data_IF_702531249546
#
_entry.id   IF_702531249546
#
_cell.length_a   1.000
_cell.length_b   1.000
_cell.length_c   1.000
_cell.angle_alpha   90.00
_cell.angle_beta   90.00
_cell.angle_gamma   90.00
#
_symmetry.space_group_name_H-M   'P 1'
#
loop_
_entity.id
_entity.type
_entity.pdbx_description
1 polymer ?
#
# COMPACT_ATOMS: atom_id res chain seq x y z
N UNK A 1 -2.32 -7.66 28.02
CA UNK A 1 -3.32 -7.07 27.03
C UNK A 1 -3.74 -8.16 26.19
N UNK A 2 -4.91 -7.71 26.13
CA UNK A 2 -5.50 -8.76 24.82
C UNK A 2 -4.83 -8.52 23.52
N UNK A 3 -3.76 -9.91 23.23
CA UNK A 3 -2.71 -9.83 21.79
C UNK A 3 -4.06 -9.88 20.52
N UNK A 4 -3.90 -9.13 19.44
CA UNK A 4 -4.56 -8.88 18.30
C UNK A 4 -3.92 -9.34 17.29
N UNK A 5 -4.20 -10.40 16.32
CA UNK A 5 -5.58 -11.72 16.78
C UNK A 5 -4.89 -12.55 17.78
N UNK A 6 -5.84 -13.19 18.50
CA UNK A 6 -5.97 -13.94 19.63
C UNK A 6 -4.86 -15.42 19.49
N UNK A 7 -4.37 -15.45 18.36
CA UNK A 7 -3.50 -16.57 18.12
C UNK A 7 -2.14 -16.75 17.63
N UNK A 8 -1.64 -17.17 18.71
CA UNK A 8 -0.18 -16.94 18.38
C UNK A 8 0.62 -17.84 17.64
N UNK A 9 -0.21 -19.16 17.55
CA UNK A 9 0.55 -20.14 16.37
C UNK A 9 -0.04 -20.00 14.65
N UNK A 10 -0.91 -18.55 14.60
CA UNK A 10 -1.30 -17.96 13.33
C UNK A 10 -0.03 -17.81 12.20
N UNK A 11 0.96 -17.22 13.03
CA UNK A 11 2.17 -16.98 12.07
C UNK A 11 2.95 -18.32 11.55
N UNK A 12 2.74 -19.29 11.95
CA UNK A 12 3.76 -20.68 11.99
C UNK A 12 2.63 -21.62 11.05
N UNK A 13 1.48 -21.47 10.73
CA UNK A 13 0.52 -22.31 10.04
C UNK A 13 0.36 -22.00 9.03
N UNK A 14 -0.44 -23.06 7.73
CA UNK A 14 -0.25 -22.65 6.79
C UNK A 14 -1.54 -22.12 5.94
N UNK A 15 -1.76 -21.37 5.21
CA UNK A 15 -2.92 -20.32 4.83
C UNK A 15 -3.86 -21.49 4.30
N UNK A 16 -5.04 -21.67 4.80
CA UNK A 16 -6.26 -22.23 3.57
C UNK A 16 -6.57 -21.91 2.57
N UNK A 17 -6.52 -20.75 2.08
CA UNK A 17 -6.47 -20.11 0.70
C UNK A 17 -5.29 -19.06 0.46
N UNK A 18 -4.60 -18.80 -0.51
CA UNK A 18 -3.69 -18.21 -0.50
C UNK A 18 -3.79 -17.63 -1.73
N UNK A 19 -2.93 -16.56 -2.27
CA UNK A 19 -3.38 -15.37 -3.36
C UNK A 19 -2.50 -16.01 -4.58
N UNK A 20 -1.64 -17.06 -4.11
CA UNK A 20 -0.75 -17.56 -5.22
C UNK A 20 -1.93 -18.63 -6.01
N UNK A 21 -2.83 -19.33 -5.32
CA UNK A 21 -4.11 -19.97 -5.47
C UNK A 21 -5.21 -19.95 -6.33
N UNK A 22 -5.65 -18.50 -5.65
CA UNK A 22 -6.80 -17.69 -6.33
C UNK A 22 -6.29 -16.78 -7.72
N UNK A 23 -5.03 -16.49 -7.81
CA UNK A 23 -4.63 -16.21 -9.31
C UNK A 23 -4.14 -17.19 -10.29
N UNK A 24 -3.71 -18.89 -9.68
CA UNK A 24 -4.41 -19.52 -10.61
C UNK A 24 -5.07 -20.11 -10.68
N UNK A 25 -6.20 -20.02 -10.22
CA UNK A 25 -7.50 -19.66 -10.52
C UNK A 25 -8.06 -18.93 -12.03
N UNK A 26 -8.07 -17.56 -11.09
CA UNK A 26 -7.94 -16.81 -12.32
C UNK A 26 -7.44 -16.72 -14.01
N UNK A 27 -6.25 -17.18 -13.46
CA UNK A 27 -5.30 -17.71 -14.76
C UNK A 27 -6.01 -18.89 -15.91
N UNK A 28 -6.52 -19.88 -14.97
CA UNK A 28 -7.32 -20.74 -15.90
C UNK A 28 -8.38 -20.60 -16.05
N UNK A 29 -8.83 -19.38 -15.92
CA UNK A 29 -10.64 -18.92 -16.39
C UNK A 29 -10.33 -17.90 -17.48
N UNK A 30 -9.00 -17.71 -17.87
CA UNK A 30 -8.62 -16.45 -18.58
C UNK A 30 -9.30 -15.00 -17.78
N UNK A 31 -9.53 -14.91 -16.35
CA UNK A 31 -9.58 -13.36 -15.90
C UNK A 31 -8.59 -13.02 -16.01
N UNK A 32 -7.12 -13.57 -15.25
CA UNK A 32 -6.00 -12.80 -15.51
C UNK A 32 -5.22 -13.29 -16.56
N UNK A 33 -4.27 -12.54 -17.18
CA UNK A 33 -3.75 -13.32 -18.32
C UNK A 33 -2.02 -14.10 -17.32
N UNK A 34 -1.74 -14.63 -18.44
CA UNK A 34 -0.26 -15.82 -17.56
C UNK A 34 1.07 -15.02 -17.51
N UNK A 35 0.65 -13.87 -17.59
CA UNK A 35 2.27 -13.34 -17.58
C UNK A 35 1.70 -11.30 -17.67
N UNK A 36 1.92 -10.84 -16.20
CA UNK A 36 1.64 -9.48 -16.53
C UNK A 36 2.90 -8.34 -17.29
N UNK A 37 3.71 -9.07 -17.84
CA UNK A 37 4.75 -8.30 -18.43
C UNK A 37 5.46 -7.01 -17.53
N UNK A 38 4.94 -6.85 -16.15
CA UNK A 38 5.10 -5.75 -15.63
C UNK A 38 6.11 -6.13 -13.84
N UNK A 39 6.96 -6.20 -13.93
CA UNK A 39 7.79 -6.10 -12.68
C UNK A 39 7.76 -5.44 -11.40
N UNK A 40 6.88 -4.07 -11.87
CA UNK A 40 6.85 -3.25 -10.52
C UNK A 40 4.95 -2.95 -10.94
N UNK A 41 5.02 -2.19 -9.74
CA UNK A 41 3.16 -1.69 -9.34
C UNK A 41 3.49 -0.45 -8.84
N UNK A 42 2.41 0.75 -9.62
CA UNK A 42 1.51 1.78 -8.41
C UNK A 42 -0.29 1.49 -8.18
N UNK A 43 0.24 1.36 -6.61
CA UNK A 43 -1.40 1.71 -6.55
C UNK A 43 -1.26 2.87 -5.84
N UNK A 44 -2.75 3.59 -6.21
CA UNK A 44 -3.17 4.81 -6.69
C UNK A 44 -4.29 5.10 -5.43
N UNK A 45 -4.61 5.60 -4.53
CA UNK A 45 -5.80 5.73 -3.77
C UNK A 45 -6.44 7.08 -3.94
N UNK A 46 -5.97 7.56 -4.19
CA UNK A 46 -6.22 8.92 -5.06
C UNK A 46 -7.26 9.43 -6.42
N UNK A 47 -8.45 9.18 -6.14
CA UNK A 47 -9.50 9.12 -7.21
C UNK A 47 -9.10 10.47 -8.48
N UNK A 48 -8.51 11.60 -8.03
CA UNK A 48 -8.41 12.82 -8.79
C UNK A 48 -6.90 12.29 -9.34
N UNK A 49 -5.91 11.90 -9.16
CA UNK A 49 -4.57 11.60 -9.57
C UNK A 49 -4.64 10.72 -10.56
N UNK A 50 -5.83 9.32 -10.05
CA UNK A 50 -5.59 8.28 -10.85
C UNK A 50 -6.28 8.57 -12.26
N UNK A 51 -7.50 9.57 -12.02
CA UNK A 51 -8.18 10.01 -13.13
C UNK A 51 -7.03 10.33 -14.45
N UNK A 52 -6.35 11.49 -13.74
CA UNK A 52 -5.23 12.16 -14.27
C UNK A 52 -4.44 11.49 -14.80
N UNK A 53 -4.07 10.41 -14.16
CA UNK A 53 -2.84 9.00 -14.43
C UNK A 53 -3.39 8.91 -16.20
N UNK A 54 -4.63 8.32 -15.92
CA UNK A 54 -5.88 7.54 -17.14
C UNK A 54 -5.30 8.22 -18.20
N UNK A 55 -5.71 10.06 -18.29
CA UNK A 55 -5.94 10.76 -19.57
C UNK A 55 -4.73 10.89 -19.93
N UNK A 56 -3.41 11.32 -19.17
CA UNK A 56 -2.23 11.60 -19.72
C UNK A 56 -1.25 9.90 -20.13
N UNK A 57 -1.34 9.14 -19.69
CA UNK A 57 -0.55 7.56 -19.66
C UNK A 57 -1.34 7.13 -21.10
N UNK A 58 -0.11 6.19 -21.70
CA UNK A 58 -0.50 5.18 -22.49
C UNK A 58 -0.62 4.09 -21.94
N UNK A 59 -1.98 3.72 -21.72
CA UNK A 59 -2.42 2.53 -20.88
C UNK A 59 -2.90 1.36 -21.64
N UNK A 60 -2.81 0.24 -21.21
CA UNK A 60 -3.45 -0.94 -21.68
C UNK A 60 -4.17 -1.50 -20.38
N UNK A 61 -5.57 -1.86 -20.50
CA UNK A 61 -6.47 -2.03 -19.76
C UNK A 61 -6.12 -3.71 -19.15
N UNK A 62 -6.10 -3.79 -18.14
CA UNK A 62 -5.50 -5.46 -17.95
C UNK A 62 -6.57 -5.99 -16.73
N UNK A 63 -7.26 -6.79 -17.54
CA UNK A 63 -8.11 -8.16 -16.81
C UNK A 63 -7.29 -8.72 -15.58
N UNK A 64 -7.98 -8.46 -14.42
CA UNK A 64 -7.39 -9.08 -13.12
C UNK A 64 -8.49 -8.81 -11.70
N UNK A 65 -8.35 -10.21 -11.42
CA UNK A 65 -9.10 -10.76 -10.03
C UNK A 65 -9.02 -9.81 -9.20
N UNK A 66 -10.35 -9.67 -8.29
CA UNK A 66 -10.23 -9.15 -7.36
C UNK A 66 -10.75 -7.65 -7.49
N UNK A 67 -10.37 -6.74 -6.42
CA UNK A 67 -11.28 -5.40 -6.38
C UNK A 67 -10.29 -4.45 -7.14
N UNK A 68 -10.62 -3.15 -7.43
CA UNK A 68 -10.06 -2.43 -8.44
C UNK A 68 -9.87 -2.71 -9.93
N UNK A 69 -9.16 -1.45 -10.77
CA UNK A 69 -8.63 -1.10 -12.31
C UNK A 69 -7.67 -1.31 -12.37
N UNK A 70 -6.95 -2.47 -13.11
CA UNK A 70 -5.68 -2.70 -13.72
C UNK A 70 -5.29 -2.10 -14.69
N UNK A 71 -4.06 -1.34 -15.12
CA UNK A 71 -3.76 -0.54 -16.44
C UNK A 71 -2.19 -1.39 -16.27
N UNK A 72 -1.85 -1.88 -17.40
CA UNK A 72 -0.47 -1.56 -17.80
C UNK A 72 0.14 -0.04 -18.49
N UNK A 73 1.07 0.64 -18.15
CA UNK A 73 1.43 1.67 -18.45
C UNK A 73 2.91 1.37 -18.97
N UNK A 74 2.71 1.76 -20.62
CA UNK A 74 3.33 1.50 -21.73
C UNK A 74 4.54 2.35 -21.63
N UNK A 75 5.88 1.62 -21.54
CA UNK A 75 7.00 2.61 -21.23
C UNK A 75 8.19 1.51 -21.85
N UNK A 76 8.79 2.11 -23.03
CA UNK A 76 10.00 1.60 -23.88
C UNK A 76 11.18 0.52 -22.62
N UNK A 77 10.95 0.90 -21.47
CA UNK A 77 12.28 -0.23 -20.65
C UNK A 77 11.31 -1.37 -19.96
N UNK A 78 10.33 -1.75 -20.41
CA UNK A 78 9.11 -2.49 -19.23
C UNK A 78 7.86 -2.02 -18.96
N UNK A 79 7.16 -2.35 -18.12
CA UNK A 79 5.99 -2.29 -17.95
C UNK A 79 5.45 -2.05 -16.68
N UNK A 80 4.80 -1.00 -16.27
CA UNK A 80 4.38 -0.79 -15.38
C UNK A 80 2.75 -1.17 -14.54
N UNK A 81 2.46 -2.07 -13.59
CA UNK A 81 1.36 -1.97 -13.44
C UNK A 81 0.72 -0.82 -13.02
N UNK A 82 -0.63 -0.19 -13.21
CA UNK A 82 -0.91 0.79 -12.36
C UNK A 82 -2.54 0.58 -11.99
N UNK A 83 -2.90 0.20 -10.36
CA UNK A 83 -4.13 -0.26 -9.92
C UNK A 83 -4.61 0.94 -9.05
N UNK A 84 -6.03 1.27 -9.32
CA UNK A 84 -6.97 2.51 -8.50
C UNK A 84 -8.18 2.08 -8.55
N UNK A 85 -8.99 3.12 -7.58
CA UNK A 85 -10.27 2.69 -7.60
C UNK A 85 -11.09 1.04 -6.98
N UNK A 86 -9.80 0.37 -5.99
CA UNK A 86 -10.11 -0.74 -5.32
C UNK A 86 -10.54 -0.16 -3.65
N UNK A 87 -10.86 1.15 -3.51
CA UNK A 87 -11.05 1.43 -2.09
C UNK A 87 -9.84 1.89 -1.08
N UNK A 88 -10.37 1.75 -0.11
CA UNK A 88 -9.13 2.96 0.79
C UNK A 88 -9.72 1.56 2.18
N UNK A 89 -7.83 1.63 2.55
CA UNK A 89 -7.75 0.81 3.92
C UNK A 89 -7.18 -0.42 3.85
N UNK A 90 -6.37 -0.86 4.73
CA UNK A 90 -5.04 -2.25 5.02
C UNK A 90 -6.13 -3.52 4.45
N UNK A 91 -6.96 -3.74 4.71
CA UNK A 91 -8.06 -5.10 4.14
C UNK A 91 -7.35 -5.11 2.62
N UNK A 92 -8.45 -3.88 2.34
CA UNK A 92 -8.43 -4.07 0.74
C UNK A 92 -6.66 -4.12 -0.09
N UNK A 93 -5.60 -3.41 0.82
CA UNK A 93 -4.55 -2.74 0.04
C UNK A 93 -3.39 -4.25 -0.03
N UNK A 94 -3.78 -4.55 0.97
CA UNK A 94 -2.99 -6.22 1.11
C UNK A 94 -3.56 -7.69 0.36
N UNK A 95 -4.93 -7.07 0.19
CA UNK A 95 -5.75 -8.34 -0.45
C UNK A 95 -4.97 -7.65 -2.89
N UNK A 96 -5.19 -6.57 -2.51
CA UNK A 96 -4.61 -5.93 -3.69
C UNK A 96 -2.99 -6.69 -4.24
N UNK A 97 -2.44 -5.97 -2.97
CA UNK A 97 -1.06 -6.50 -3.24
C UNK A 97 -0.24 -7.40 -3.10
N UNK A 98 -0.70 -8.53 -2.52
CA UNK A 98 -0.79 -9.88 -2.52
C UNK A 98 -0.97 -10.53 -3.97
N UNK A 99 -2.09 -10.07 -4.08
CA UNK A 99 -2.99 -10.34 -5.61
C UNK A 99 -1.97 -10.45 -7.25
N UNK A 100 -1.30 -9.08 -6.55
CA UNK A 100 -0.42 -8.51 -7.60
C UNK A 100 1.00 -9.50 -7.43
N UNK A 101 1.65 -9.70 -5.93
CA UNK A 101 2.80 -10.29 -6.40
C UNK A 101 2.75 -11.51 -6.67
N UNK A 102 1.51 -12.55 -6.55
CA UNK A 102 1.27 -13.60 -6.79
C UNK A 102 1.00 -13.81 -8.14
N UNK A 103 1.10 -12.97 -8.79
CA UNK A 103 1.12 -12.63 -10.43
C UNK A 103 2.10 -12.23 -11.06
N UNK A 104 3.48 -11.87 -10.07
CA UNK A 104 4.70 -12.32 -10.72
C UNK A 104 5.15 -10.52 -10.33
N UNK A 105 4.18 -9.58 -9.53
CA UNK A 105 5.29 -8.06 -9.75
C UNK A 105 5.76 -8.21 -8.29
N UNK A 106 6.85 -8.15 -8.59
CA UNK A 106 8.58 -7.67 -7.65
C UNK A 106 8.18 -6.47 -6.70
N UNK A 107 7.86 -5.37 -7.31
CA UNK A 107 7.81 -4.21 -6.53
C UNK A 107 6.65 -3.52 -6.84
N UNK A 108 6.29 -2.68 -5.46
CA UNK A 108 4.95 -2.05 -5.17
C UNK A 108 5.34 -0.69 -4.44
N UNK A 109 4.94 0.63 -5.31
CA UNK A 109 4.54 1.71 -4.80
C UNK A 109 3.03 2.35 -4.49
N UNK A 110 2.77 2.33 -3.53
CA UNK A 110 1.57 3.40 -2.74
C UNK A 110 1.76 4.67 -2.86
N UNK A 111 0.72 5.04 -3.34
CA UNK A 111 0.49 6.44 -3.27
C UNK A 111 -1.11 7.16 -3.18
N UNK A 112 -1.40 7.76 -2.27
CA UNK A 112 -2.16 8.53 -1.45
C UNK A 112 -2.32 10.22 -0.46
N UNK A 113 -3.57 10.00 -0.03
CA UNK A 113 -3.86 11.29 0.46
C UNK A 113 -4.18 10.49 2.14
N UNK A 114 -2.89 11.54 2.78
CA UNK A 114 -2.82 11.56 4.57
C UNK A 114 -3.64 12.64 5.70
N UNK A 115 -3.84 12.58 7.10
CA UNK A 115 -3.98 13.62 7.68
C UNK A 115 -2.37 14.19 8.21
N UNK A 116 -2.13 15.03 7.69
CA UNK A 116 -0.62 15.93 7.97
C UNK A 116 -0.94 16.40 9.74
N UNK A 117 0.25 15.54 10.40
CA UNK A 117 0.08 16.12 11.84
C UNK A 117 0.85 16.90 12.14
N UNK A 118 1.76 17.02 11.93
CA UNK A 118 3.00 18.10 11.86
C UNK A 118 2.45 19.64 11.23
N UNK A 119 2.76 20.60 12.30
CA UNK A 119 2.17 21.75 11.55
C UNK A 119 3.05 22.89 10.48
N UNK A 120 4.00 22.24 10.46
CA UNK A 120 4.69 22.71 9.35
C UNK A 120 4.32 21.94 7.61
N UNK A 121 3.68 21.02 7.89
CA UNK A 121 3.07 20.10 6.57
C UNK A 121 1.89 20.84 6.34
N UNK A 122 1.77 21.01 5.06
CA UNK A 122 0.69 21.76 4.33
C UNK A 122 -0.17 20.70 2.39
N UNK A 123 -1.27 21.08 2.99
CA UNK A 123 -1.92 20.43 1.61
C UNK A 123 -1.06 20.97 0.77
N UNK A 124 -0.78 19.63 0.03
CA UNK A 124 0.10 19.20 -1.52
C UNK A 124 1.55 19.04 -0.92
N UNK A 125 2.16 19.00 0.24
CA UNK A 125 3.04 18.59 0.18
C UNK A 125 3.53 16.96 0.67
N UNK A 126 4.66 16.74 -0.65
CA UNK A 126 4.76 15.21 -0.76
C UNK A 126 6.04 14.72 0.74
N UNK A 127 5.19 13.51 1.04
CA UNK A 127 6.05 13.21 2.17
C UNK A 127 6.59 11.40 2.02
N UNK A 128 7.63 10.96 2.30
CA UNK A 128 8.31 9.71 1.74
C UNK A 128 8.16 9.37 3.54
N UNK A 129 7.62 7.80 3.26
CA UNK A 129 7.09 7.35 4.68
C UNK A 129 8.39 6.02 4.71
N UNK A 130 8.72 5.98 6.05
CA UNK A 130 10.14 4.61 6.33
C UNK A 130 9.27 4.21 7.61
N UNK A 131 8.36 4.46 7.72
CA UNK A 131 7.60 3.25 8.74
C UNK A 131 6.43 3.22 9.44
N UNK A 132 5.64 2.87 9.93
CA UNK A 132 4.40 3.21 10.49
C UNK A 132 4.34 2.26 11.68
N UNK A 133 2.66 3.12 12.00
CA UNK A 133 2.76 2.41 13.78
C UNK A 133 1.43 1.57 12.95
N UNK A 134 1.14 0.73 13.97
CA UNK A 134 0.39 -0.38 13.66
C UNK A 134 -0.82 -0.29 14.17
N UNK A 135 -1.29 0.42 13.75
CA UNK A 135 -3.15 1.06 14.44
C UNK A 135 -4.21 0.15 13.40
N UNK A 136 -3.92 -0.82 12.82
CA UNK A 136 -4.78 -1.33 11.85
C UNK A 136 -5.10 -2.62 12.26
N UNK A 137 -6.24 -3.17 11.96
CA UNK A 137 -6.50 -4.89 12.23
C UNK A 137 -5.55 -5.64 11.27
N UNK A 138 -5.10 -5.47 9.95
CA UNK A 138 -4.80 -5.82 9.12
C UNK A 138 -3.03 -6.76 8.98
N UNK A 139 -2.56 -5.53 9.99
CA UNK A 139 -0.89 -5.76 9.37
C UNK A 139 -0.88 -6.85 10.98
N UNK A 140 -1.24 -6.95 12.07
CA UNK A 140 -1.46 -7.89 12.78
C UNK A 140 -1.75 -9.40 12.22
N UNK A 141 -2.74 -9.48 11.07
CA UNK A 141 -2.63 -11.06 10.89
C UNK A 141 -1.12 -11.43 10.09
N UNK A 142 -0.65 -10.44 9.83
CA UNK A 142 1.10 -10.92 8.65
C UNK A 142 1.86 -11.26 9.94
N UNK A 143 2.23 -10.10 10.90
CA UNK A 143 2.93 -10.20 11.38
C UNK A 143 2.65 -9.69 13.46
N UNK A 144 3.43 -10.47 14.41
CA UNK A 144 2.76 -10.29 15.69
C UNK A 144 3.32 -8.33 16.10
N UNK A 145 2.72 -8.40 16.88
CA UNK A 145 2.13 -6.61 17.47
C UNK A 145 3.69 -6.61 18.01
N UNK A 146 4.58 -6.98 18.49
CA UNK A 146 5.90 -6.34 18.93
C UNK A 146 6.60 -6.39 17.68
N UNK A 147 6.44 -6.06 16.50
CA UNK A 147 7.66 -6.40 14.93
C UNK A 147 7.33 -4.99 14.72
N UNK A 148 8.04 -3.75 14.50
CA UNK A 148 7.52 -2.90 14.12
C UNK A 148 8.34 -2.78 12.27
N UNK A 149 7.38 -2.51 11.58
CA UNK A 149 7.49 -2.34 9.89
C UNK A 149 7.66 -0.71 9.36
N UNK A 150 8.63 -1.60 8.43
CA UNK A 150 9.02 -0.76 7.08
C UNK A 150 9.10 -0.60 5.70
N UNK A 151 8.95 0.23 5.06
CA UNK A 151 9.08 -0.30 3.52
C UNK A 151 10.93 -0.85 3.46
N UNK A 152 10.66 -1.89 2.16
CA UNK A 152 12.25 -1.82 1.22
C UNK A 152 13.01 -0.84 1.49
N UNK A 153 14.19 -0.97 1.84
CA UNK A 153 15.42 0.69 1.87
C UNK A 153 15.77 0.93 0.98
N UNK A 154 16.40 -0.37 -0.17
CA UNK A 154 16.68 0.19 -1.39
C UNK A 154 15.63 0.63 -2.24
N UNK A 155 14.26 0.23 -2.68
CA UNK A 155 13.50 0.58 -3.70
C UNK A 155 13.22 2.08 -2.47
N UNK A 156 13.06 2.42 -1.55
CA UNK A 156 12.99 3.89 -0.67
C UNK A 156 13.93 4.80 -1.07
N UNK A 157 15.06 4.41 -0.79
CA UNK A 157 16.08 5.24 -1.43
C UNK A 157 16.44 5.85 -2.85
N UNK A 158 16.03 4.60 -3.72
CA UNK A 158 16.18 4.97 -5.10
C UNK A 158 14.78 6.11 -5.18
N UNK A 159 13.72 5.77 -4.82
CA UNK A 159 12.34 6.49 -4.98
C UNK A 159 12.91 7.77 -4.17
N UNK A 160 12.89 8.18 -2.79
CA UNK A 160 13.47 9.32 -2.61
C UNK A 160 14.45 10.10 -3.14
N UNK A 161 15.91 9.40 -3.75
CA UNK A 161 16.84 10.34 -4.76
C UNK A 161 16.01 10.82 -5.98
N UNK A 162 15.25 9.87 -6.79
CA UNK A 162 14.38 10.64 -7.80
C UNK A 162 13.15 11.07 -7.89
N UNK A 163 13.08 11.66 -6.70
CA UNK A 163 11.66 12.49 -6.01
C UNK A 163 11.88 13.48 -5.86
N UNK A 164 13.50 13.43 -5.00
CA UNK A 164 14.41 14.87 -4.97
C UNK A 164 13.62 16.09 -4.10
N UNK A 165 13.35 16.91 -4.33
CA UNK A 165 13.25 18.24 -3.98
C UNK A 165 11.28 18.12 -3.85
N UNK A 166 11.02 16.90 -4.63
CA UNK A 166 9.41 16.72 -4.58
C UNK A 166 8.77 15.92 -3.20
N UNK A 167 9.57 15.85 -2.77
CA UNK A 167 9.61 15.17 -0.94
C UNK A 167 9.87 16.41 0.11
N UNK A 168 8.89 16.50 0.70
CA UNK A 168 9.17 18.01 1.57
C UNK A 168 9.92 17.39 2.69
N UNK A 169 9.89 15.78 3.08
CA UNK A 169 10.54 15.45 4.21
C UNK A 169 9.88 13.85 4.65
N UNK A 170 10.91 13.07 4.89
CA UNK A 170 10.50 11.69 5.20
C UNK A 170 10.41 11.14 6.48
N UNK A 171 9.62 10.29 7.42
CA UNK A 171 9.32 9.78 8.23
C UNK A 171 8.56 9.10 8.56
N UNK A 172 7.78 8.19 9.57
CA UNK A 172 6.77 7.18 10.07
C UNK A 172 5.41 7.94 10.17
N UNK A 173 4.49 7.14 9.77
CA UNK A 173 3.10 7.53 9.60
C UNK A 173 2.15 6.88 11.01
N UNK A 174 0.90 6.83 10.78
CA UNK A 174 0.18 6.56 11.42
C UNK A 174 -1.23 5.81 10.69
N UNK A 175 -1.17 4.06 10.68
CA UNK A 175 -2.09 3.57 10.22
C UNK A 175 -3.38 3.26 11.03
N UNK A 176 -4.44 3.73 10.53
CA UNK A 176 -5.66 3.75 11.45
C UNK A 176 -6.30 3.26 10.63
N UNK A 177 -7.39 1.65 10.80
CA UNK A 177 -8.46 1.20 10.26
C UNK A 177 -9.72 2.49 10.58
N UNK A 178 -10.03 3.16 11.59
CA UNK A 178 -10.91 3.90 12.14
C UNK A 178 -10.58 5.57 11.75
N UNK A 179 -11.14 5.87 10.71
CA UNK A 179 -10.87 7.22 10.72
C UNK A 179 -12.02 8.24 11.24
N UNK A 180 -13.25 7.67 11.73
CA UNK A 180 -13.79 8.31 12.75
C UNK A 180 -13.12 8.07 14.24
N UNK A 181 -12.70 7.48 14.44
CA UNK A 181 -12.71 7.45 15.62
C UNK A 181 -10.71 7.53 16.31
N UNK A 182 -10.35 8.85 15.40
CA UNK A 182 -9.10 9.15 15.71
C UNK A 182 -8.75 10.53 17.23
N UNK A 183 -8.50 9.57 18.05
CA UNK A 183 -9.25 10.91 19.05
C UNK A 183 -8.07 12.16 19.49
N UNK A 184 -8.32 13.07 19.67
CA UNK A 184 -7.05 13.95 20.50
C UNK A 184 -6.37 13.37 21.26
N UNK A 185 -6.29 12.64 21.64
CA UNK A 185 -5.21 12.26 22.73
C UNK A 185 -4.08 11.77 22.18
N UNK A 186 -4.65 10.66 21.43
CA UNK A 186 -4.04 9.77 20.67
C UNK A 186 -3.38 10.66 19.15
N UNK A 187 -3.72 11.93 19.00
CA UNK A 187 -3.39 12.59 17.57
C UNK A 187 -2.23 13.42 18.43
N UNK A 188 -2.53 14.33 19.64
CA UNK A 188 -1.59 14.49 20.11
C UNK A 188 -0.20 14.04 20.43
N UNK A 189 -0.38 12.72 20.95
CA UNK A 189 0.62 11.44 21.62
C UNK A 189 1.46 11.80 20.19
N UNK A 190 1.16 11.12 19.13
CA UNK A 190 1.68 10.64 17.90
C UNK A 190 2.12 12.33 17.18
N UNK A 191 2.13 13.22 17.07
CA UNK A 191 2.33 14.04 17.12
C UNK A 191 3.66 14.76 17.54
N UNK A 192 3.46 14.63 19.45
CA UNK A 192 4.93 14.62 20.08
C UNK A 192 5.57 14.02 19.96
N UNK A 193 5.84 12.90 19.25
CA UNK A 193 6.63 11.73 19.00
C UNK A 193 7.15 11.88 17.51
N UNK A 194 6.84 12.80 16.83
CA UNK A 194 6.95 13.05 15.57
C UNK A 194 6.72 12.26 14.60
N UNK A 195 5.74 11.51 14.80
CA UNK A 195 4.66 10.95 13.58
C UNK A 195 4.45 12.09 12.20
N UNK A 196 4.16 11.86 11.04
CA UNK A 196 4.38 13.25 10.41
C UNK A 196 3.06 12.98 9.71
N UNK A 197 2.32 11.96 9.60
CA UNK A 197 0.72 11.75 9.17
C UNK A 197 -0.59 10.92 9.62
N UNK A 198 -1.30 10.92 9.39
CA UNK A 198 -2.29 9.62 9.62
C UNK A 198 -2.70 8.94 7.96
N UNK A 199 -3.00 8.04 7.98
CA UNK A 199 -3.43 7.08 6.53
C UNK A 199 -3.41 5.96 7.52
N UNK A 200 -4.40 5.48 6.12
CA UNK A 200 -5.45 3.94 6.23
C UNK A 200 -4.47 2.34 5.98
N UNK A 201 -2.97 2.84 5.24
CA UNK A 201 -2.59 1.29 4.93
C UNK A 201 -1.60 0.75 4.44
N UNK A 202 -0.63 1.87 5.13
CA UNK A 202 1.09 2.10 5.06
C UNK A 202 1.43 0.70 5.76
N UNK A 203 1.21 0.53 7.11
CA UNK A 203 1.63 -0.20 7.76
C UNK A 203 1.44 -2.15 7.64
N UNK A 204 0.24 -1.97 6.73
CA UNK A 204 -0.30 -3.44 6.36
C UNK A 204 0.45 -3.84 4.90
N UNK A 205 0.64 -2.97 4.44
CA UNK A 205 2.18 -2.77 2.82
C UNK A 205 3.23 -3.22 3.19
N UNK A 206 4.05 -2.92 4.19
CA UNK A 206 5.06 -2.75 4.99
C UNK A 206 5.48 -4.76 5.64
#
# INVERSE_FOLDING_TARGET
MAQFPARPDKYDSHEVITAAAAVADWQSRGVVPNGLEASGAVMVYDRGLYRDLLEREQLETVRFGGPGRFHRVLRSGGHILMVGDFGIGAPVAAAVAEAMVAAGVERIISIGTAGGLQPDLRPGDVIGVTGAIRDDGTSWHYLPGDVDVAPDSDLSDTLFEHLGRHIRTTGTVWTTDAIYRETVTELRAHRSAGVLAVEMEAAALM
#
